data_IF_683872802341
#
_entry.id   IF_683872802341
#
_cell.length_a   1.000
_cell.length_b   1.000
_cell.length_c   1.000
_cell.angle_alpha   90.00
_cell.angle_beta   90.00
_cell.angle_gamma   90.00
#
_symmetry.space_group_name_H-M   'P 1'
#
loop_
_entity.id
_entity.type
_entity.pdbx_description
1 polymer ?
#
# COMPACT_ATOMS: atom_id res chain seq x y z
N UNK A 1 35.41 -17.74 4.48
CA UNK A 1 35.16 -16.84 6.37
C UNK A 1 34.52 -15.27 5.82
N UNK A 2 33.52 -14.94 6.04
CA UNK A 2 33.34 -13.46 6.21
C UNK A 2 32.96 -12.50 7.60
N UNK A 3 32.98 -11.59 7.70
CA UNK A 3 32.94 -11.01 8.76
C UNK A 3 31.32 -9.94 8.58
N UNK A 4 30.25 -10.05 9.52
CA UNK A 4 29.15 -9.10 9.74
C UNK A 4 29.45 -8.15 10.29
N UNK A 5 28.61 -6.73 10.23
CA UNK A 5 28.61 -5.57 10.81
C UNK A 5 27.08 -5.80 10.94
N UNK A 6 26.82 -5.61 12.46
CA UNK A 6 25.28 -5.58 12.72
C UNK A 6 24.73 -3.75 12.71
N UNK A 7 25.58 -3.01 12.79
CA UNK A 7 25.28 -1.26 12.42
C UNK A 7 25.22 -1.61 10.71
N UNK A 8 26.24 -2.34 9.84
CA UNK A 8 25.48 -1.74 8.00
C UNK A 8 24.86 -2.87 7.49
N UNK A 9 24.85 -3.99 8.74
CA UNK A 9 23.38 -4.97 8.62
C UNK A 9 24.49 -6.24 6.76
N UNK A 10 25.84 -5.53 7.03
CA UNK A 10 26.56 -5.93 5.70
C UNK A 10 27.65 -7.10 5.76
N UNK A 11 28.15 -7.65 4.73
CA UNK A 11 29.32 -8.81 4.87
C UNK A 11 30.62 -8.08 4.61
N UNK A 12 31.68 -8.78 5.03
CA UNK A 12 33.25 -8.36 4.75
C UNK A 12 33.70 -9.45 4.50
N UNK A 13 33.89 -9.79 3.55
CA UNK A 13 35.25 -10.83 2.93
C UNK A 13 36.46 -10.19 3.41
N UNK A 14 36.95 -11.28 4.05
CA UNK A 14 37.91 -11.30 4.90
C UNK A 14 39.08 -10.81 4.35
N UNK A 15 39.36 -11.31 2.87
CA UNK A 15 40.29 -10.78 1.94
C UNK A 15 40.01 -9.44 1.69
N UNK A 16 39.30 -9.00 1.68
CA UNK A 16 38.88 -6.78 1.59
C UNK A 16 39.25 -6.46 2.86
N UNK A 17 39.12 -6.81 3.92
CA UNK A 17 39.29 -5.86 5.13
C UNK A 17 40.15 -4.92 5.33
N UNK A 18 41.76 -5.03 4.88
CA UNK A 18 42.70 -4.45 5.01
C UNK A 18 42.08 -3.09 4.12
N UNK A 19 41.60 -3.18 2.70
CA UNK A 19 40.68 -2.24 1.95
C UNK A 19 39.85 -1.04 2.64
N UNK A 20 39.03 -1.69 3.10
CA UNK A 20 37.97 -1.24 4.04
C UNK A 20 38.35 -0.52 4.90
N UNK A 21 39.47 -1.16 5.52
CA UNK A 21 40.32 -0.64 6.56
C UNK A 21 41.12 0.74 5.78
N UNK A 22 41.80 1.05 5.01
CA UNK A 22 42.86 2.08 4.17
C UNK A 22 41.79 2.76 3.68
N UNK A 23 41.07 2.26 3.07
CA UNK A 23 39.52 3.21 3.15
C UNK A 23 38.63 3.84 3.96
N UNK A 24 38.39 3.93 5.21
CA UNK A 24 38.58 4.16 6.30
C UNK A 24 36.52 3.97 6.32
N UNK A 25 36.22 2.95 5.85
CA UNK A 25 34.83 1.63 5.72
C UNK A 25 34.33 0.79 6.21
N UNK A 26 36.13 0.04 6.84
CA UNK A 26 35.55 -1.03 7.73
C UNK A 26 34.76 -0.84 9.16
N UNK A 27 33.75 -1.17 9.68
CA UNK A 27 33.25 -1.05 10.58
C UNK A 27 33.65 -1.23 11.78
N UNK A 28 33.90 -1.19 13.11
CA UNK A 28 34.45 -1.32 14.66
C UNK A 28 33.61 -2.80 15.30
N UNK A 29 32.50 -3.25 14.68
CA UNK A 29 31.34 -4.00 15.36
C UNK A 29 31.02 -4.93 14.55
N UNK A 30 32.74 -5.64 13.56
CA UNK A 30 32.98 -7.13 13.15
C UNK A 30 32.64 -8.13 13.54
N UNK A 31 31.87 -8.97 13.68
CA UNK A 31 31.84 -10.46 14.50
C UNK A 31 31.93 -11.50 12.92
N UNK A 32 32.90 -12.30 13.11
CA UNK A 32 33.24 -13.38 12.06
C UNK A 32 32.27 -14.52 12.63
N UNK A 33 31.88 -14.75 11.03
CA UNK A 33 30.94 -15.80 10.22
C UNK A 33 31.37 -16.61 9.62
N UNK A 34 31.41 -18.24 9.51
CA UNK A 34 31.24 -18.92 8.72
C UNK A 34 30.69 -19.01 6.90
N UNK A 35 30.88 -19.22 6.15
CA UNK A 35 30.59 -19.29 5.00
C UNK A 35 29.11 -20.06 4.34
N UNK A 36 28.44 -20.51 5.81
CA UNK A 36 27.37 -21.53 5.62
C UNK A 36 26.29 -20.87 6.01
N UNK A 37 26.52 -19.57 7.07
CA UNK A 37 25.87 -18.36 7.89
C UNK A 37 25.67 -17.34 6.74
N UNK A 38 26.77 -16.77 5.78
CA UNK A 38 27.34 -16.38 5.08
C UNK A 38 26.01 -16.48 4.36
N UNK A 39 26.22 -17.44 3.48
CA UNK A 39 25.04 -18.63 2.71
C UNK A 39 23.99 -18.11 3.01
N UNK A 40 23.74 -18.49 4.24
CA UNK A 40 21.86 -18.25 4.36
C UNK A 40 21.10 -17.32 4.46
N UNK A 41 22.19 -15.69 4.69
CA UNK A 41 22.26 -14.57 4.89
C UNK A 41 22.21 -13.87 3.91
N UNK A 42 22.85 -14.38 2.87
CA UNK A 42 23.12 -13.58 1.74
C UNK A 42 22.54 -14.16 0.38
N UNK A 43 21.58 -15.26 0.94
CA UNK A 43 20.27 -15.66 -0.56
C UNK A 43 19.06 -14.93 -0.39
N UNK A 44 18.15 -15.49 -1.17
CA UNK A 44 16.95 -14.79 -1.27
C UNK A 44 16.25 -14.41 0.40
N UNK A 45 16.23 -13.06 0.53
CA UNK A 45 15.56 -12.65 1.14
C UNK A 45 14.20 -13.13 1.64
N UNK A 46 14.00 -13.69 2.66
CA UNK A 46 12.32 -14.68 3.27
C UNK A 46 11.26 -13.50 2.90
N UNK A 47 9.87 -13.63 2.25
CA UNK A 47 9.30 -12.68 1.90
C UNK A 47 8.68 -12.38 3.71
N UNK A 48 8.44 -11.11 4.00
CA UNK A 48 8.14 -10.16 4.95
C UNK A 48 9.03 -10.07 6.14
N UNK A 49 10.82 -10.63 5.82
CA UNK A 49 11.22 -10.20 6.40
C UNK A 49 12.63 -9.89 5.79
N UNK A 50 13.79 -8.96 6.88
CA UNK A 50 15.08 -8.15 6.62
C UNK A 50 16.36 -8.60 7.31
N UNK A 51 17.01 -8.89 7.03
CA UNK A 51 18.35 -8.99 7.46
C UNK A 51 18.13 -8.01 8.17
N UNK A 52 18.65 -8.72 9.44
CA UNK A 52 18.80 -7.65 10.96
C UNK A 52 19.96 -8.56 11.75
N UNK A 53 20.88 -7.79 12.90
CA UNK A 53 21.21 -8.22 13.74
C UNK A 53 20.75 -8.82 15.30
N UNK A 54 20.87 -9.78 15.85
CA UNK A 54 20.47 -10.04 16.88
C UNK A 54 21.58 -9.38 18.39
N UNK A 55 21.52 -9.61 19.48
CA UNK A 55 22.14 -8.93 20.54
C UNK A 55 23.31 -9.84 20.75
N UNK A 56 24.09 -10.81 19.64
CA UNK A 56 25.13 -11.03 19.63
C UNK A 56 25.68 -10.04 18.64
N UNK A 57 25.33 -9.33 18.12
CA UNK A 57 25.76 -8.97 16.47
C UNK A 57 26.03 -9.71 15.41
N UNK A 58 25.08 -11.58 15.60
CA UNK A 58 25.25 -11.81 14.10
C UNK A 58 23.95 -11.90 13.49
N UNK A 59 23.89 -11.98 12.37
CA UNK A 59 22.80 -11.89 11.37
C UNK A 59 21.42 -13.04 11.76
N UNK A 60 20.37 -11.98 11.82
CA UNK A 60 19.38 -12.79 12.12
C UNK A 60 18.15 -12.41 10.86
N UNK A 61 17.17 -13.06 10.70
CA UNK A 61 15.76 -12.26 9.85
C UNK A 61 15.08 -11.79 10.62
N UNK A 62 14.84 -10.80 10.99
CA UNK A 62 13.75 -9.57 11.64
C UNK A 62 12.75 -9.41 10.48
N UNK A 63 11.11 -9.70 11.39
CA UNK A 63 10.06 -8.91 10.60
C UNK A 63 10.44 -7.66 9.84
N UNK A 64 10.01 -7.33 8.85
CA UNK A 64 9.93 -5.73 8.47
C UNK A 64 8.01 -5.40 9.25
N UNK A 65 8.32 -4.61 10.09
CA UNK A 65 6.90 -3.78 10.69
C UNK A 65 6.23 -3.68 9.63
N UNK A 66 4.57 -4.12 9.82
CA UNK A 66 4.08 -3.54 8.69
C UNK A 66 4.08 -2.12 8.79
N UNK A 67 4.03 -1.40 7.44
CA UNK A 67 3.81 0.10 7.19
C UNK A 67 2.61 0.41 8.11
N UNK A 68 2.91 1.55 9.03
CA UNK A 68 1.75 2.24 10.23
C UNK A 68 0.76 2.87 8.89
N UNK A 69 -0.21 2.62 8.62
CA UNK A 69 -1.04 3.08 8.00
C UNK A 69 -1.86 4.40 8.50
N UNK A 70 -0.91 5.29 8.37
CA UNK A 70 -1.64 6.77 9.27
C UNK A 70 -3.55 7.42 8.78
N UNK A 71 -4.22 7.81 9.62
CA UNK A 71 -5.67 8.53 9.07
C UNK A 71 -5.45 9.14 8.03
N UNK A 72 -4.24 9.91 7.95
CA UNK A 72 -3.91 10.72 6.93
C UNK A 72 -3.53 9.67 5.55
N UNK A 73 -3.61 8.71 5.73
CA UNK A 73 -3.23 7.67 4.32
C UNK A 73 -4.34 6.69 3.74
N UNK A 74 -5.11 6.73 5.33
CA UNK A 74 -6.87 6.19 4.69
C UNK A 74 -7.51 7.33 4.06
N UNK A 75 -7.48 8.51 4.85
CA UNK A 75 -8.43 10.27 4.30
C UNK A 75 -7.88 10.22 2.58
N UNK A 76 -6.51 10.20 2.43
CA UNK A 76 -6.05 10.02 0.60
C UNK A 76 -6.37 9.11 0.03
N UNK A 77 -6.48 7.60 0.26
CA UNK A 77 -7.14 6.86 -0.28
C UNK A 77 -8.62 6.68 -0.35
N UNK A 78 -9.21 7.25 0.53
CA UNK A 78 -11.13 7.53 1.00
C UNK A 78 -11.09 8.55 -0.83
N UNK A 79 -10.82 9.46 -0.70
CA UNK A 79 -10.59 10.64 -1.61
C UNK A 79 -10.40 10.19 -2.92
N UNK A 80 -9.16 9.44 -3.04
CA UNK A 80 -8.67 9.05 -4.56
C UNK A 80 -9.84 7.99 -4.85
N UNK A 81 -10.88 6.97 -4.08
CA UNK A 81 -12.23 6.47 -4.59
C UNK A 81 -13.21 7.25 -4.59
N UNK A 82 -13.35 8.36 -4.12
CA UNK A 82 -14.56 9.10 -4.34
C UNK A 82 -14.01 10.02 -5.37
N UNK A 83 -12.99 10.04 -5.68
CA UNK A 83 -12.76 11.38 -7.36
C UNK A 83 -12.56 10.34 -8.38
N UNK A 84 -12.28 8.76 -7.97
CA UNK A 84 -12.55 7.68 -9.00
C UNK A 84 -13.89 7.35 -9.54
N UNK A 85 -15.05 7.89 -8.29
CA UNK A 85 -15.95 7.67 -8.87
C UNK A 85 -16.91 8.55 -9.33
N UNK A 86 -16.41 9.49 -8.69
CA UNK A 86 -17.14 11.25 -9.63
C UNK A 86 -16.65 11.23 -11.06
N UNK A 87 -15.44 10.77 -11.59
CA UNK A 87 -14.92 10.64 -12.87
C UNK A 87 -15.60 9.89 -14.02
N UNK A 88 -15.62 8.55 -13.74
CA UNK A 88 -15.89 7.64 -13.74
C UNK A 88 -17.88 7.60 -14.54
N UNK A 89 -18.51 9.00 -13.31
CA UNK A 89 -20.06 8.88 -13.41
C UNK A 89 -20.51 10.01 -13.97
N UNK A 90 -19.15 10.99 -14.54
CA UNK A 90 -19.59 12.56 -15.29
C UNK A 90 -19.66 12.31 -16.13
N UNK A 91 -19.85 11.51 -17.02
CA UNK A 91 -20.86 11.76 -18.48
C UNK A 91 -22.46 10.97 -18.54
N UNK A 92 -23.05 10.31 -17.09
CA UNK A 92 -23.76 10.38 -16.97
C UNK A 92 -24.84 11.35 -16.77
N UNK A 93 -24.45 12.32 -16.24
CA UNK A 93 -25.03 13.60 -15.93
C UNK A 93 -25.36 14.81 -17.38
N UNK A 94 -25.07 13.94 -18.33
CA UNK A 94 -25.71 14.45 -19.68
C UNK A 94 -26.80 13.96 -19.95
N UNK A 95 -27.82 15.09 -20.35
CA UNK A 95 -29.10 14.75 -20.80
C UNK A 95 -29.35 14.01 -21.94
N UNK A 96 -28.47 13.81 -22.74
CA UNK A 96 -28.61 12.73 -23.45
C UNK A 96 -27.80 11.01 -23.39
N UNK A 97 -27.17 11.29 -22.41
CA UNK A 97 -26.45 10.24 -22.04
C UNK A 97 -27.33 8.80 -21.90
N UNK A 98 -27.08 7.71 -23.10
CA UNK A 98 -27.81 6.62 -22.96
C UNK A 98 -27.09 5.25 -22.63
N UNK A 99 -27.59 4.19 -22.14
CA UNK A 99 -27.03 2.80 -21.72
C UNK A 99 -28.14 2.02 -22.76
N UNK A 100 -27.46 1.21 -23.74
CA UNK A 100 -27.74 0.19 -24.62
C UNK A 100 -29.02 0.93 -25.60
N UNK A 101 -28.56 2.41 -26.14
CA UNK A 101 -29.46 3.49 -26.56
C UNK A 101 -30.63 3.77 -26.15
N UNK A 102 -30.75 3.74 -25.19
CA UNK A 102 -31.77 3.98 -24.08
C UNK A 102 -31.54 5.37 -23.18
N UNK A 103 -32.04 6.14 -23.55
CA UNK A 103 -31.80 7.44 -22.34
C UNK A 103 -32.23 6.69 -20.74
N UNK A 104 -31.18 7.44 -20.11
CA UNK A 104 -31.73 7.34 -18.53
C UNK A 104 -33.26 7.97 -17.88
N UNK A 105 -33.51 6.85 -17.65
CA UNK A 105 -34.94 7.15 -16.22
C UNK A 105 -35.06 8.06 -15.83
N UNK A 106 -35.73 8.90 -15.08
CA UNK A 106 -35.74 9.53 -13.81
C UNK A 106 -35.61 9.17 -12.80
N UNK A 107 -35.70 7.99 -13.02
CA UNK A 107 -35.48 6.83 -11.56
C UNK A 107 -34.14 6.55 -11.60
N UNK A 108 -33.74 6.23 -12.32
CA UNK A 108 -31.88 6.46 -12.72
C UNK A 108 -31.09 7.91 -12.54
N UNK A 109 -31.51 8.88 -13.12
CA UNK A 109 -31.16 10.04 -13.02
C UNK A 109 -31.26 10.41 -11.74
N UNK A 110 -31.96 10.24 -10.70
CA UNK A 110 -32.62 10.66 -9.24
C UNK A 110 -31.24 9.85 -8.41
N UNK A 111 -31.40 8.42 -8.64
CA UNK A 111 -30.26 7.24 -8.04
C UNK A 111 -29.11 7.81 -8.23
N UNK A 112 -28.50 8.44 -9.62
CA UNK A 112 -27.31 8.63 -9.97
C UNK A 112 -27.07 9.96 -9.08
N UNK A 113 -27.99 11.02 -8.92
CA UNK A 113 -27.26 12.11 -8.30
C UNK A 113 -27.32 12.42 -6.64
N UNK A 114 -28.16 11.04 -6.27
CA UNK A 114 -28.21 10.85 -4.95
C UNK A 114 -26.88 10.16 -4.56
N UNK A 115 -26.59 9.40 -5.40
CA UNK A 115 -25.48 8.49 -4.77
C UNK A 115 -24.10 9.50 -5.47
N UNK A 116 -23.88 10.25 -6.29
CA UNK A 116 -22.86 11.41 -6.59
C UNK A 116 -22.93 12.19 -5.52
N UNK A 117 -23.96 12.76 -4.73
CA UNK A 117 -23.94 13.95 -3.55
C UNK A 117 -23.51 13.09 -2.22
N UNK A 118 -23.59 11.62 -2.02
CA UNK A 118 -23.08 10.62 -1.11
C UNK A 118 -21.75 10.37 -1.24
N UNK A 119 -21.20 10.50 -2.08
CA UNK A 119 -19.82 9.90 -2.38
C UNK A 119 -19.17 11.82 -2.48
N UNK A 120 -19.89 13.08 -2.84
CA UNK A 120 -19.10 14.21 -2.74
C UNK A 120 -19.00 14.73 -0.92
N UNK A 121 -19.95 14.47 -0.44
CA UNK A 121 -20.21 14.63 1.60
C UNK A 121 -19.31 13.40 2.32
N UNK A 122 -19.14 12.55 1.22
CA UNK A 122 -18.38 11.24 2.22
C UNK A 122 -16.83 11.42 2.64
N UNK A 123 -16.62 12.69 2.56
CA UNK A 123 -15.16 13.37 3.68
C UNK A 123 -16.24 13.96 4.41
N UNK A 124 -17.14 14.14 4.76
CA UNK A 124 -17.46 15.34 5.81
C UNK A 124 -18.30 14.81 6.78
N UNK A 125 -18.24 13.52 6.33
CA UNK A 125 -19.08 12.82 7.45
C UNK A 125 -19.06 12.20 8.66
N UNK A 126 -19.29 11.95 10.03
CA UNK A 126 -18.91 11.97 11.40
C UNK A 126 -18.46 10.41 11.14
N UNK A 127 -17.11 10.53 11.53
CA UNK A 127 -15.82 8.97 11.57
C UNK A 127 -15.27 8.89 10.17
N UNK A 128 -15.32 9.62 9.83
CA UNK A 128 -14.44 9.92 8.41
C UNK A 128 -12.53 9.84 9.28
N UNK A 129 -11.74 9.68 8.86
CA UNK A 129 -11.94 8.39 6.92
C UNK A 129 -12.48 6.82 7.42
N UNK A 130 -12.84 6.35 9.10
CA UNK A 130 -12.89 5.15 9.02
C UNK A 130 -14.54 5.33 9.10
N UNK A 131 -15.20 5.60 7.44
CA UNK A 131 -16.95 5.33 7.24
C UNK A 131 -16.78 4.23 5.77
N UNK A 132 -17.54 3.77 6.11
CA UNK A 132 -17.47 2.90 4.68
C UNK A 132 -17.96 2.93 3.63
N UNK A 133 -17.81 2.89 2.11
CA UNK A 133 -18.02 3.59 1.32
C UNK A 133 -19.28 3.43 0.99
N UNK A 134 -20.30 4.76 0.46
CA UNK A 134 -21.73 4.72 0.08
C UNK A 134 -22.01 3.84 -0.66
N UNK A 135 -23.05 3.32 -0.67
CA UNK A 135 -23.78 1.71 -1.48
C UNK A 135 -23.99 2.56 -2.77
N UNK A 136 -23.75 1.70 -3.57
CA UNK A 136 -24.12 1.55 -5.23
C UNK A 136 -24.88 1.10 -5.62
N UNK A 137 -26.28 1.26 -6.44
CA UNK A 137 -27.14 0.74 -7.30
C UNK A 137 -26.29 -0.11 -7.86
N UNK A 138 -26.76 -2.00 -8.88
CA UNK A 138 -25.80 -2.60 -9.84
C UNK A 138 -25.89 -1.93 -10.73
N UNK A 139 -26.78 -1.42 -11.27
CA UNK A 139 -26.92 -0.78 -13.04
C UNK A 139 -26.05 0.33 -12.95
N UNK A 140 -25.66 1.44 -11.84
CA UNK A 140 -24.88 2.04 -11.58
C UNK A 140 -23.07 1.82 -11.56
N UNK A 141 -22.99 0.58 -10.67
CA UNK A 141 -21.97 -0.06 -10.26
C UNK A 141 -21.46 -0.69 -12.05
N UNK A 142 -22.56 -1.04 -13.02
CA UNK A 142 -21.96 -1.67 -13.96
C UNK A 142 -21.92 -1.01 -14.78
N UNK A 143 -22.20 0.05 -15.28
CA UNK A 143 -21.82 1.42 -15.94
C UNK A 143 -20.76 2.22 -15.26
N UNK A 144 -20.37 2.47 -14.33
CA UNK A 144 -19.61 3.17 -13.69
C UNK A 144 -18.19 2.57 -14.41
N UNK A 145 -18.00 1.01 -13.98
CA UNK A 145 -16.80 0.02 -14.48
C UNK A 145 -16.49 -0.20 -16.31
N UNK A 146 -18.04 0.25 -16.81
CA UNK A 146 -17.55 0.33 -18.15
C UNK A 146 -16.62 1.64 -18.14
N UNK A 147 -17.48 2.73 -17.46
CA UNK A 147 -16.83 3.86 -17.57
C UNK A 147 -14.68 4.06 -16.92
N UNK A 148 -14.32 3.20 -16.84
CA UNK A 148 -13.02 3.28 -16.32
C UNK A 148 -12.92 3.03 -14.44
N UNK A 149 -14.01 2.83 -14.14
CA UNK A 149 -14.56 2.84 -12.85
C UNK A 149 -13.55 1.45 -12.47
N UNK A 150 -12.73 1.22 -11.73
CA UNK A 150 -12.43 0.48 -10.55
C UNK A 150 -12.80 -0.05 -8.75
N UNK A 151 -13.68 -1.28 -8.76
CA UNK A 151 -14.29 -1.03 -7.64
C UNK A 151 -13.08 -1.37 -6.34
N UNK A 152 -13.15 -0.13 -5.64
CA UNK A 152 -11.90 -0.18 -4.39
C UNK A 152 -11.85 -1.40 -3.60
N UNK A 153 -11.06 -2.05 -3.05
CA UNK A 153 -11.10 -2.85 -2.08
C UNK A 153 -10.56 -1.52 -0.77
N UNK A 154 -11.61 -1.72 0.21
CA UNK A 154 -11.77 -0.31 1.31
C UNK A 154 -11.18 -1.33 2.57
N UNK A 155 -10.71 -1.45 3.25
CA UNK A 155 -10.18 -1.84 4.29
C UNK A 155 -11.19 -1.84 5.55
N UNK A 156 -11.65 -2.93 5.97
CA UNK A 156 -12.40 -3.09 6.81
C UNK A 156 -12.48 -2.73 8.20
N UNK A 157 -13.24 -2.06 9.26
CA UNK A 157 -13.10 -1.91 10.49
C UNK A 157 -12.11 -2.44 11.06
N UNK A 158 -11.76 -3.59 10.93
CA UNK A 158 -11.44 -4.75 11.73
C UNK A 158 -9.44 -4.69 11.40
N UNK A 159 -9.20 -3.84 10.22
CA UNK A 159 -8.00 -3.54 9.94
C UNK A 159 -7.47 -2.64 10.57
N UNK A 160 -7.78 -1.75 10.96
CA UNK A 160 -7.18 -0.32 11.29
C UNK A 160 -6.96 -0.37 13.12
N UNK A 161 -5.73 -0.12 13.48
CA UNK A 161 -4.94 -0.72 14.63
C UNK A 161 -5.64 0.32 15.60
#
# INVERSE_FOLDING_TARGET
MYYFSATTLSFYPKELLAIYADAGTLPADLVEIDDDIYAQFSDMQPIGKKRGANKKGMPEWIDIPAPVVTDNDIAATARRYRDAFITATDALTIIDYSIDDKPLTEAQRSELMTVRLAYKIWPTVAGWPLVELPELPQWLLIEAVNNGYRVPVWPELSDVA
#
